data_IF_751609561637
#
_entry.id   IF_751609561637
#
_cell.length_a   1.000
_cell.length_b   1.000
_cell.length_c   1.000
_cell.angle_alpha   90.00
_cell.angle_beta   90.00
_cell.angle_gamma   90.00
#
_symmetry.space_group_name_H-M   'P 1'
#
loop_
_entity.id
_entity.type
_entity.pdbx_description
1 polymer ?
#
# COMPACT_ATOMS: atom_id res chain seq x y z
N UNK A 1 -19.73 2.79 -0.15
CA UNK A 1 -20.05 3.99 -0.77
C UNK A 1 -19.71 5.07 0.36
N UNK A 2 -18.50 5.22 0.27
CA UNK A 2 -17.93 6.10 1.18
C UNK A 2 -16.37 6.17 1.44
N UNK A 3 -16.02 6.02 -0.30
CA UNK A 3 -14.34 6.12 -0.09
C UNK A 3 -13.64 6.63 -1.67
N UNK A 4 -14.77 7.87 -1.72
CA UNK A 4 -13.79 9.35 -2.73
C UNK A 4 -13.55 10.46 -2.63
N UNK A 5 -13.34 10.78 -1.49
CA UNK A 5 -13.25 12.01 -1.23
C UNK A 5 -11.98 12.31 -0.05
N UNK A 6 -10.55 11.78 -0.47
CA UNK A 6 -10.07 11.74 0.45
C UNK A 6 -8.47 12.58 -0.39
N UNK A 7 -8.62 13.68 -1.38
CA UNK A 7 -7.52 14.19 -1.87
C UNK A 7 -8.18 15.63 -1.92
N UNK A 8 -6.88 16.23 -0.77
CA UNK A 8 -6.74 17.27 -0.87
C UNK A 8 -5.63 17.60 0.51
N UNK A 9 -4.38 17.76 0.09
CA UNK A 9 -3.29 17.80 0.76
C UNK A 9 -3.02 19.26 1.20
N UNK A 10 -3.23 19.63 2.33
CA UNK A 10 -3.10 21.18 2.92
C UNK A 10 -2.25 20.68 4.31
N UNK A 11 -1.09 21.36 4.98
CA UNK A 11 -0.32 21.24 5.81
C UNK A 11 -0.84 21.82 7.31
N UNK A 12 -1.12 21.91 7.83
CA UNK A 12 -1.86 22.57 9.53
C UNK A 12 -0.21 23.06 9.91
N UNK A 13 -0.34 24.41 9.86
CA UNK A 13 0.73 25.44 10.73
C UNK A 13 -0.24 25.69 11.94
N UNK A 14 0.02 25.20 13.12
CA UNK A 14 0.10 25.76 14.30
C UNK A 14 0.13 27.25 14.43
N UNK A 15 -0.49 27.76 14.84
CA UNK A 15 -0.11 29.66 15.01
C UNK A 15 0.41 29.65 16.89
N UNK A 16 1.38 29.98 16.66
CA UNK A 16 1.87 30.31 18.41
C UNK A 16 1.09 31.70 18.96
N UNK A 17 0.53 32.10 20.09
CA UNK A 17 0.19 33.37 20.83
C UNK A 17 1.09 33.80 21.63
N UNK A 18 2.11 34.53 21.36
CA UNK A 18 3.16 34.88 22.12
C UNK A 18 4.02 35.90 21.37
N UNK A 19 3.37 36.87 20.91
CA UNK A 19 4.39 38.36 20.60
C UNK A 19 3.72 39.66 20.63
N UNK A 20 3.78 40.57 21.43
CA UNK A 20 3.32 41.68 22.12
C UNK A 20 3.54 42.79 20.88
N UNK A 21 2.73 44.12 21.07
CA UNK A 21 2.50 44.87 20.67
C UNK A 21 3.85 45.94 20.67
N UNK A 22 4.16 46.25 19.47
CA UNK A 22 4.86 47.56 19.20
C UNK A 22 3.90 48.42 18.25
N UNK A 23 3.66 49.83 18.36
CA UNK A 23 3.08 50.30 17.56
C UNK A 23 4.88 51.86 17.17
N UNK A 24 4.69 51.55 16.01
CA UNK A 24 5.60 52.44 15.39
C UNK A 24 5.34 53.42 13.68
N UNK A 25 4.52 54.07 13.50
CA UNK A 25 4.20 55.35 12.64
C UNK A 25 5.52 54.66 10.72
N UNK A 26 3.79 55.32 10.44
CA UNK A 26 4.43 55.25 8.56
C UNK A 26 4.81 56.55 8.50
N UNK A 27 5.66 56.97 6.90
CA UNK A 27 4.87 57.99 6.23
C UNK A 27 4.97 57.39 4.81
N UNK A 28 4.03 57.31 3.78
CA UNK A 28 3.60 58.01 2.62
C UNK A 28 4.52 57.58 1.39
N UNK A 29 3.76 56.85 0.15
CA UNK A 29 4.00 56.99 -0.96
C UNK A 29 2.82 56.38 -1.49
N UNK A 30 1.93 56.85 -2.35
CA UNK A 30 0.89 56.25 -2.80
C UNK A 30 0.74 55.60 -4.12
N UNK A 31 0.08 54.56 -4.37
CA UNK A 31 -1.02 54.18 -5.53
C UNK A 31 -2.59 53.65 -5.34
N UNK A 32 -3.48 54.59 -5.62
CA UNK A 32 -4.84 53.88 -5.87
C UNK A 32 -4.77 52.71 -6.37
N UNK A 33 -5.26 51.75 -5.87
CA UNK A 33 -6.11 50.71 -6.50
C UNK A 33 -7.25 49.70 -5.59
N UNK A 34 -8.41 49.73 -6.02
CA UNK A 34 -9.92 49.42 -5.52
C UNK A 34 -9.55 48.69 -3.99
N UNK A 35 -10.64 48.58 -3.12
CA UNK A 35 -10.64 47.66 -2.36
C UNK A 35 -11.38 46.45 -2.55
N UNK A 36 -10.30 45.19 -2.09
CA UNK A 36 -10.93 43.75 -2.33
C UNK A 36 -11.27 43.73 -0.48
N UNK A 37 -12.45 44.34 -0.72
CA UNK A 37 -13.06 43.82 0.66
C UNK A 37 -13.94 42.95 1.32
N UNK A 38 -13.99 42.14 0.11
CA UNK A 38 -14.89 40.72 -0.23
C UNK A 38 -13.67 39.34 0.79
N UNK A 39 -12.58 39.61 0.60
CA UNK A 39 -11.69 38.47 0.36
C UNK A 39 -11.48 37.75 1.84
N UNK A 40 -11.33 38.92 2.90
CA UNK A 40 -10.93 38.64 4.70
C UNK A 40 -12.64 37.94 4.97
N UNK A 41 -13.76 38.83 4.59
CA UNK A 41 -14.78 38.22 5.22
C UNK A 41 -15.19 36.90 4.96
N UNK A 42 -14.79 36.35 3.56
CA UNK A 42 -15.23 34.95 3.44
C UNK A 42 -14.73 34.13 3.81
N UNK A 43 -12.92 34.22 3.95
CA UNK A 43 -12.02 32.99 4.44
C UNK A 43 -12.59 33.07 6.15
N UNK A 44 -13.04 34.24 6.53
CA UNK A 44 -13.72 34.09 8.18
C UNK A 44 -14.74 33.57 8.41
N UNK A 45 -15.80 33.88 7.55
CA UNK A 45 -16.97 32.73 7.63
C UNK A 45 -16.60 31.66 7.07
N UNK A 46 -15.73 31.18 6.00
CA UNK A 46 -15.54 29.84 5.51
C UNK A 46 -14.50 29.05 7.07
N UNK A 47 -13.78 30.14 7.93
CA UNK A 47 -13.18 29.34 9.20
C UNK A 47 -14.50 28.98 9.81
N UNK A 48 -15.31 30.00 10.37
CA UNK A 48 -15.79 29.63 11.33
C UNK A 48 -17.12 28.64 10.51
N UNK A 49 -17.18 28.67 9.39
CA UNK A 49 -18.32 27.47 9.09
C UNK A 49 -17.45 26.06 9.52
N UNK A 50 -16.18 25.67 8.80
CA UNK A 50 -15.43 24.61 9.35
C UNK A 50 -15.36 24.20 11.05
N UNK A 51 -15.19 25.22 11.90
CA UNK A 51 -15.22 24.60 13.15
C UNK A 51 -16.56 25.00 13.27
N UNK A 52 -17.57 24.71 13.09
CA UNK A 52 -19.08 24.95 13.52
C UNK A 52 -19.41 23.56 12.93
N UNK A 53 -19.29 23.17 11.60
CA UNK A 53 -18.96 21.95 10.75
C UNK A 53 -18.07 20.46 11.52
N UNK A 54 -17.44 20.77 12.06
CA UNK A 54 -16.26 20.30 12.94
C UNK A 54 -17.18 19.76 13.91
N UNK A 55 -17.40 21.20 15.17
CA UNK A 55 -18.01 20.70 16.04
C UNK A 55 -19.35 20.33 15.77
N UNK A 56 -20.42 20.16 15.17
CA UNK A 56 -21.03 19.12 15.19
C UNK A 56 -20.76 17.81 14.57
N UNK A 57 -19.64 17.67 13.74
CA UNK A 57 -19.46 16.16 13.06
C UNK A 57 -19.14 15.68 14.72
N UNK A 58 -18.59 16.15 15.56
CA UNK A 58 -17.96 15.12 16.61
C UNK A 58 -18.76 15.16 17.34
N UNK A 59 -20.18 15.90 17.61
CA UNK A 59 -21.05 15.29 18.33
C UNK A 59 -21.55 14.74 17.48
N UNK A 60 -22.16 14.30 16.46
CA UNK A 60 -23.08 13.10 15.69
C UNK A 60 -22.51 12.16 15.59
N UNK A 61 -20.89 11.95 15.44
CA UNK A 61 -20.41 10.77 14.77
C UNK A 61 -18.87 10.27 15.95
N UNK A 62 -19.57 9.83 17.23
CA UNK A 62 -18.60 9.16 18.14
C UNK A 62 -17.20 8.49 18.25
N UNK A 63 -16.83 7.95 16.76
CA UNK A 63 -15.39 7.43 16.41
C UNK A 63 -15.03 8.55 16.54
N UNK A 64 -15.55 9.83 15.55
CA UNK A 64 -14.55 10.98 15.32
C UNK A 64 -13.80 11.54 16.54
N UNK A 65 -15.25 11.77 17.86
CA UNK A 65 -14.64 12.74 19.38
C UNK A 65 -13.78 11.21 19.65
N UNK A 66 -13.31 10.25 19.74
CA UNK A 66 -13.02 9.66 20.14
C UNK A 66 -11.26 9.05 19.70
N UNK A 67 -11.26 9.26 17.96
CA UNK A 67 -9.90 9.55 17.38
C UNK A 67 -9.41 10.94 18.22
N UNK A 68 -10.17 12.51 18.24
CA UNK A 68 -9.92 13.60 18.92
C UNK A 68 -9.26 13.00 20.22
N UNK A 69 -9.51 12.99 21.10
CA UNK A 69 -9.50 12.37 22.54
C UNK A 69 -7.98 11.64 22.52
N UNK A 70 -8.19 10.55 22.00
CA UNK A 70 -6.93 9.76 21.63
C UNK A 70 -5.65 10.43 20.89
N UNK A 71 -5.81 11.01 19.81
CA UNK A 71 -4.77 12.02 19.54
C UNK A 71 -4.19 13.08 20.68
N UNK A 72 -5.22 13.94 21.49
CA UNK A 72 -4.78 14.30 22.65
C UNK A 72 -3.98 13.86 23.87
N UNK A 73 -4.37 12.76 23.72
CA UNK A 73 -3.80 11.95 24.74
C UNK A 73 -2.19 11.47 24.43
N UNK A 74 -2.53 10.97 23.00
CA UNK A 74 -1.07 10.57 22.90
C UNK A 74 -0.07 11.84 22.55
N UNK A 75 -0.38 13.20 22.09
CA UNK A 75 0.39 14.61 22.18
C UNK A 75 0.61 14.70 23.19
N UNK A 76 -0.06 14.27 24.61
CA UNK A 76 0.36 14.99 25.90
C UNK A 76 1.10 13.81 26.89
N UNK A 77 1.16 12.15 26.38
CA UNK A 77 1.98 11.51 26.72
C UNK A 77 3.20 11.83 26.05
N UNK A 78 3.28 12.15 24.82
CA UNK A 78 4.78 12.47 23.90
C UNK A 78 5.69 13.83 24.97
N UNK A 79 4.67 15.07 25.33
CA UNK A 79 4.99 16.05 25.92
C UNK A 79 5.84 15.74 27.50
N UNK A 80 4.98 14.82 27.96
CA UNK A 80 5.68 13.85 29.17
C UNK A 80 6.88 13.25 29.35
N UNK A 81 6.95 12.59 28.68
CA UNK A 81 8.55 11.37 27.96
C UNK A 81 9.34 12.86 27.63
N UNK A 82 9.07 13.60 26.58
CA UNK A 82 10.05 14.88 26.89
C UNK A 82 10.42 15.50 27.92
N UNK A 83 9.47 16.07 28.67
CA UNK A 83 9.45 16.41 30.29
C UNK A 83 10.86 15.39 31.38
N UNK A 84 10.31 14.17 31.49
CA UNK A 84 11.32 12.98 31.60
C UNK A 84 12.44 13.09 31.13
N UNK A 85 12.81 12.86 29.66
CA UNK A 85 13.55 12.46 29.62
C UNK A 85 14.66 14.00 29.76
N UNK A 86 14.29 15.23 29.55
CA UNK A 86 15.12 16.42 30.29
C UNK A 86 15.74 16.57 31.92
N UNK A 87 14.61 15.86 32.53
CA UNK A 87 15.00 15.53 34.14
C UNK A 87 16.20 14.35 33.88
N UNK A 88 16.24 13.28 33.04
CA UNK A 88 16.91 12.23 33.40
C UNK A 88 18.46 12.15 32.75
N UNK A 89 18.23 13.56 31.94
CA UNK A 89 19.97 13.71 31.25
C UNK A 89 20.49 14.62 32.25
N UNK A 90 19.90 15.12 33.13
CA UNK A 90 20.86 16.20 34.25
C UNK A 90 21.16 14.96 35.19
N UNK A 91 20.95 13.57 35.44
CA UNK A 91 21.65 13.10 36.27
C UNK A 91 22.76 12.15 35.60
N UNK A 92 22.96 11.48 36.29
CA UNK A 92 24.78 10.90 36.27
C UNK A 92 24.30 9.92 34.98
N UNK A 93 25.19 9.33 34.07
CA UNK A 93 24.70 8.63 32.96
C UNK A 93 24.74 7.24 32.92
N UNK A 94 25.62 6.87 34.56
CA UNK A 94 25.04 5.57 34.88
C UNK A 94 23.22 5.48 35.03
N UNK A 95 23.13 6.24 36.00
CA UNK A 95 21.99 6.59 36.33
C UNK A 95 20.91 6.34 34.96
N UNK A 96 20.97 7.65 34.18
CA UNK A 96 20.26 8.00 33.17
C UNK A 96 20.12 6.50 32.65
N UNK A 97 20.96 5.93 32.06
CA UNK A 97 20.94 4.73 31.32
C UNK A 97 20.60 3.56 31.77
N UNK A 98 20.09 2.81 33.25
CA UNK A 98 19.30 2.06 33.86
C UNK A 98 18.01 2.54 33.48
N UNK A 99 17.45 3.84 33.84
CA UNK A 99 16.39 4.35 33.55
C UNK A 99 15.57 4.52 32.32
N UNK A 100 16.66 4.61 31.18
CA UNK A 100 16.28 4.66 29.65
C UNK A 100 16.36 3.27 29.04
N UNK A 101 16.61 2.65 29.44
CA UNK A 101 17.07 1.21 28.66
C UNK A 101 15.57 0.38 28.82
N UNK A 102 14.64 0.10 30.03
CA UNK A 102 14.03 -0.12 29.41
C UNK A 102 12.56 0.34 28.83
N UNK A 103 12.24 1.69 28.86
CA UNK A 103 11.37 1.95 28.27
C UNK A 103 11.80 2.33 26.51
N UNK A 104 12.91 2.34 25.77
CA UNK A 104 13.37 2.45 25.01
C UNK A 104 13.08 1.04 24.21
N UNK A 105 13.41 0.15 24.85
CA UNK A 105 13.34 -1.54 24.18
C UNK A 105 12.23 -1.84 24.00
N UNK A 106 11.17 -1.30 25.25
CA UNK A 106 9.88 -1.57 25.03
C UNK A 106 9.50 -0.89 24.13
N UNK A 107 9.70 0.74 24.10
CA UNK A 107 9.04 1.70 22.89
C UNK A 107 9.31 0.99 21.32
N UNK A 108 10.71 0.25 21.16
CA UNK A 108 11.13 -0.15 20.15
C UNK A 108 10.23 -1.48 19.51
N UNK A 109 9.98 -2.29 20.47
CA UNK A 109 9.62 -3.17 20.38
C UNK A 109 7.83 -3.51 20.28
N UNK A 110 7.16 -2.32 20.32
CA UNK A 110 5.77 -1.41 20.30
C UNK A 110 5.66 -0.98 19.08
N UNK A 111 6.89 -0.33 18.52
CA UNK A 111 6.74 0.52 17.55
C UNK A 111 6.43 1.55 17.75
N UNK A 112 6.18 2.08 19.26
CA UNK A 112 6.02 3.65 19.07
C UNK A 112 7.54 5.00 18.94
N UNK A 113 7.76 4.57 17.79
CA UNK A 113 8.71 5.44 16.97
C UNK A 113 9.04 7.30 17.81
N UNK A 114 7.94 7.33 17.41
CA UNK A 114 7.96 8.77 18.26
C UNK A 114 8.99 8.71 20.03
N UNK A 115 8.61 7.99 20.77
CA UNK A 115 9.46 7.46 22.06
C UNK A 115 11.03 7.34 22.00
N UNK A 116 11.08 6.33 20.95
CA UNK A 116 12.54 6.14 20.31
C UNK A 116 13.12 7.21 19.71
N UNK A 117 12.76 8.13 18.98
CA UNK A 117 13.17 9.13 18.57
C UNK A 117 13.28 10.52 19.69
N UNK A 118 12.82 10.62 20.41
CA UNK A 118 13.16 11.28 21.61
C UNK A 118 13.79 11.22 22.39
N UNK A 119 13.99 9.77 23.13
CA UNK A 119 15.11 9.24 23.59
C UNK A 119 16.57 9.14 22.87
N UNK A 120 16.66 8.94 21.92
CA UNK A 120 17.91 9.00 20.93
C UNK A 120 18.43 10.37 20.70
N UNK A 121 17.34 11.39 20.77
CA UNK A 121 17.31 12.93 20.55
C UNK A 121 18.02 13.54 21.88
N UNK A 122 17.35 12.58 22.55
CA UNK A 122 18.17 13.18 24.16
C UNK A 122 19.01 12.39 24.76
N UNK A 123 19.33 11.40 24.27
CA UNK A 123 20.19 10.57 25.09
C UNK A 123 21.24 9.88 24.23
N UNK A 124 21.78 9.98 23.04
CA UNK A 124 22.18 9.07 22.02
C UNK A 124 23.18 7.50 21.73
N UNK A 125 23.71 7.57 23.55
CA UNK A 125 24.24 6.33 23.70
C UNK A 125 22.95 5.23 23.86
N UNK A 126 21.61 5.78 24.25
CA UNK A 126 20.71 3.98 23.99
C UNK A 126 20.36 3.54 23.01
N UNK A 127 21.43 3.82 21.85
CA UNK A 127 21.40 3.38 20.54
C UNK A 127 21.70 1.76 20.86
N UNK A 128 22.89 1.90 21.69
CA UNK A 128 23.28 0.75 22.15
C UNK A 128 22.62 0.09 23.35
N UNK A 129 21.74 0.22 23.57
CA UNK A 129 21.02 -0.83 24.55
C UNK A 129 20.39 -1.81 24.09
N UNK A 130 20.57 -2.83 24.85
CA UNK A 130 19.82 -4.49 24.06
C UNK A 130 18.84 -5.00 25.91
N UNK A 131 18.23 -5.90 25.10
CA UNK A 131 17.80 -6.87 26.31
C UNK A 131 18.48 -8.14 27.19
N UNK A 132 17.87 -8.95 27.33
CA UNK A 132 18.20 -9.78 28.13
C UNK A 132 19.18 -10.64 26.60
N UNK A 133 18.32 -10.58 25.95
CA UNK A 133 18.38 -11.79 24.39
C UNK A 133 19.55 -11.11 23.21
N UNK A 134 20.44 -10.00 24.13
CA UNK A 134 20.90 -9.56 23.20
C UNK A 134 20.79 -8.74 22.60
N UNK A 135 19.09 -8.32 22.23
CA UNK A 135 18.48 -7.83 21.24
C UNK A 135 18.42 -6.29 21.40
N UNK A 136 18.99 -5.14 20.40
CA UNK A 136 19.11 -3.78 20.74
C UNK A 136 17.61 -3.26 19.73
N UNK A 137 17.33 -2.24 19.92
CA UNK A 137 16.07 -1.68 19.49
C UNK A 137 16.12 -1.74 17.51
N UNK A 138 17.16 -2.10 17.12
CA UNK A 138 17.06 -2.66 15.44
C UNK A 138 16.90 -3.93 15.66
N UNK A 139 16.92 -4.87 16.39
CA UNK A 139 16.97 -5.95 16.64
C UNK A 139 15.11 -6.33 16.87
N UNK A 140 15.11 -5.95 17.75
CA UNK A 140 13.56 -5.75 17.89
C UNK A 140 12.72 -4.75 16.80
N UNK A 141 13.25 -3.94 16.50
CA UNK A 141 12.34 -3.00 14.96
C UNK A 141 12.14 -4.52 13.93
N UNK A 142 13.13 -5.37 13.65
CA UNK A 142 12.94 -6.22 12.30
C UNK A 142 12.04 -7.27 12.90
N UNK A 143 12.15 -7.94 14.41
CA UNK A 143 11.67 -9.24 14.71
C UNK A 143 10.27 -8.39 14.57
N UNK A 144 9.81 -7.81 14.80
CA UNK A 144 8.35 -7.03 15.16
C UNK A 144 7.56 -5.97 13.82
N UNK A 145 8.08 -6.41 13.11
CA UNK A 145 7.71 -5.68 11.38
C UNK A 145 8.06 -4.06 11.94
N UNK A 146 8.82 -2.96 12.60
CA UNK A 146 8.17 -2.17 12.80
C UNK A 146 9.04 -1.02 12.02
N UNK A 147 8.79 -1.35 10.98
CA UNK A 147 8.88 -0.20 10.04
C UNK A 147 9.67 1.37 10.43
N UNK A 148 8.66 2.14 10.63
CA UNK A 148 9.00 3.49 11.11
C UNK A 148 10.18 3.47 12.67
N UNK A 149 10.14 2.54 13.60
CA UNK A 149 11.35 2.66 14.26
C UNK A 149 12.80 2.39 13.59
N UNK A 150 12.54 0.86 13.13
CA UNK A 150 14.09 0.74 12.32
C UNK A 150 14.03 2.06 11.09
N UNK A 151 13.37 2.72 10.80
CA UNK A 151 14.00 3.88 9.81
C UNK A 151 14.59 5.01 10.99
N UNK A 152 13.88 5.05 12.20
CA UNK A 152 14.29 6.00 13.30
C UNK A 152 16.17 5.67 13.62
N UNK A 153 16.45 4.49 13.75
CA UNK A 153 17.41 4.00 13.93
C UNK A 153 18.50 3.94 13.25
N UNK A 154 17.97 3.51 12.32
CA UNK A 154 18.46 3.35 10.83
C UNK A 154 19.51 5.29 10.80
N UNK A 155 18.38 6.11 11.07
CA UNK A 155 18.72 7.74 10.62
C UNK A 155 19.68 7.79 11.85
N UNK A 156 19.57 7.35 13.00
CA UNK A 156 20.25 7.97 14.12
C UNK A 156 21.73 6.92 14.18
N UNK A 157 21.91 5.70 13.20
CA UNK A 157 23.10 4.87 13.50
C UNK A 157 24.16 5.68 13.75
N UNK A 158 24.54 6.67 12.63
CA UNK A 158 25.89 7.25 13.02
C UNK A 158 26.93 6.84 12.72
N UNK A 159 27.39 6.78 13.52
CA UNK A 159 29.45 5.81 13.73
C UNK A 159 29.07 4.33 14.45
N UNK A 160 27.88 4.34 14.93
CA UNK A 160 27.40 2.86 15.49
C UNK A 160 26.81 2.23 14.49
N UNK A 161 26.67 2.30 13.22
CA UNK A 161 26.23 1.67 11.94
C UNK A 161 26.37 0.07 11.73
N UNK A 162 27.42 0.09 12.27
CA UNK A 162 28.81 -1.00 11.89
C UNK A 162 28.60 -1.83 12.32
N UNK A 163 29.16 -1.22 13.99
CA UNK A 163 28.56 -2.51 15.36
C UNK A 163 27.63 -3.09 15.17
N UNK A 164 26.16 -1.96 15.19
CA UNK A 164 24.96 -2.49 15.38
C UNK A 164 23.95 -3.66 13.94
N UNK A 165 25.19 -3.83 12.73
CA UNK A 165 25.09 -4.67 11.98
C UNK A 165 25.67 -5.61 12.28
N UNK A 166 26.81 -5.72 13.00
CA UNK A 166 27.86 -7.08 13.89
C UNK A 166 27.27 -7.76 15.02
N UNK A 167 26.46 -7.00 15.67
CA UNK A 167 26.16 -7.58 16.67
C UNK A 167 24.74 -8.82 16.66
N UNK A 168 25.23 -9.93 17.18
CA UNK A 168 24.64 -11.37 17.42
C UNK A 168 23.82 -11.07 18.54
N UNK A 169 22.95 -12.02 18.31
CA UNK A 169 22.21 -12.08 19.52
C UNK A 169 22.52 -13.70 20.49
N UNK A 170 21.85 -13.60 21.33
CA UNK A 170 22.48 -15.15 22.41
C UNK A 170 22.67 -16.54 21.01
N UNK A 171 21.70 -16.24 20.37
CA UNK A 171 22.09 -17.85 19.53
C UNK A 171 22.78 -17.84 18.38
N UNK A 172 23.93 -16.51 18.11
CA UNK A 172 24.59 -16.20 16.93
C UNK A 172 23.72 -15.57 15.64
N UNK A 173 22.38 -15.34 15.96
CA UNK A 173 21.49 -14.90 14.39
C UNK A 173 22.30 -12.99 14.72
N UNK A 174 22.44 -13.08 13.43
CA UNK A 174 22.31 -11.67 12.98
C UNK A 174 20.93 -11.06 12.62
N UNK A 175 20.97 -10.01 12.66
CA UNK A 175 19.92 -9.44 12.17
C UNK A 175 18.72 -10.46 10.79
N UNK A 176 19.48 -10.36 9.89
CA UNK A 176 19.09 -11.14 8.72
C UNK A 176 18.13 -12.80 8.99
N UNK A 177 18.94 -13.43 10.48
CA UNK A 177 18.29 -14.44 10.64
C UNK A 177 17.10 -14.43 11.45
N UNK A 178 16.76 -13.04 12.23
CA UNK A 178 15.93 -12.47 13.27
C UNK A 178 14.40 -12.12 11.94
N UNK A 179 14.81 -11.60 10.95
CA UNK A 179 13.73 -11.35 10.03
C UNK A 179 13.03 -13.00 9.05
N UNK A 180 14.19 -13.72 9.47
CA UNK A 180 13.56 -15.11 9.17
C UNK A 180 12.66 -15.66 9.94
N UNK A 181 12.60 -15.55 10.78
CA UNK A 181 11.88 -16.29 11.64
C UNK A 181 10.03 -15.49 11.53
N UNK A 182 8.86 -16.23 11.74
CA UNK A 182 7.54 -15.90 11.74
C UNK A 182 7.61 -14.44 12.36
N UNK A 183 6.97 -13.14 12.07
CA UNK A 183 6.64 -11.81 12.57
C UNK A 183 6.33 -12.38 14.31
N UNK A 184 6.73 -12.05 15.41
CA UNK A 184 6.70 -11.71 16.90
C UNK A 184 5.33 -10.84 16.88
N UNK A 185 4.53 -11.31 16.17
CA UNK A 185 3.22 -10.23 16.50
C UNK A 185 2.06 -10.61 17.97
N UNK A 186 2.03 -9.75 18.66
CA UNK A 186 1.13 -9.75 19.94
C UNK A 186 0.22 -9.27 19.44
N UNK A 187 0.09 -8.74 17.78
CA UNK A 187 -1.53 -8.13 17.62
C UNK A 187 -1.90 -9.02 16.74
N UNK A 188 -3.14 -9.74 17.14
CA UNK A 188 -4.19 -10.61 16.72
C UNK A 188 -4.74 -9.72 15.51
N UNK A 189 -3.92 -9.32 14.57
CA UNK A 189 -4.69 -8.84 13.07
C UNK A 189 -4.44 -10.20 12.31
N UNK A 190 -5.59 -11.51 12.79
CA UNK A 190 -5.66 -11.85 12.01
C UNK A 190 -7.34 -11.71 11.47
N UNK A 191 -6.65 -9.95 10.19
CA UNK A 191 -8.15 -9.65 9.72
C UNK A 191 -7.54 -9.93 8.36
N UNK A 192 -8.40 -11.40 7.93
CA UNK A 192 -8.46 -11.49 7.10
C UNK A 192 -7.54 -11.83 5.60
N UNK A 193 -7.49 -13.18 5.43
CA UNK A 193 -6.79 -13.23 4.18
C UNK A 193 -6.21 -12.49 3.34
N UNK A 194 -4.69 -12.13 4.01
CA UNK A 194 -3.95 -11.13 2.97
C UNK A 194 -3.17 -11.88 1.97
N UNK A 195 -4.20 -11.83 0.91
CA UNK A 195 -3.21 -12.11 -0.58
C UNK A 195 -2.08 -11.48 0.06
N UNK A 196 -0.87 -12.47 -0.46
CA UNK A 196 0.19 -11.83 -0.38
C UNK A 196 1.37 -11.37 0.95
N UNK A 197 0.65 -11.85 1.82
CA UNK A 197 1.51 -11.91 3.35
C UNK A 197 2.88 -11.99 2.83
N UNK A 198 3.43 -13.28 2.26
CA UNK A 198 4.69 -13.95 1.69
C UNK A 198 5.60 -12.96 0.84
N UNK A 199 4.95 -11.93 0.62
CA UNK A 199 5.36 -11.45 -0.91
C UNK A 199 6.02 -9.96 0.32
N UNK A 200 5.21 -9.87 1.66
CA UNK A 200 5.62 -8.48 2.31
C UNK A 200 6.70 -8.81 3.36
N UNK A 201 6.74 -10.20 3.79
CA UNK A 201 7.72 -10.82 4.48
C UNK A 201 8.53 -10.53 4.13
N UNK A 202 9.39 -11.43 2.57
CA UNK A 202 9.75 -11.04 1.39
C UNK A 202 10.76 -9.68 1.41
N UNK A 203 9.79 -9.08 0.94
CA UNK A 203 10.22 -7.68 0.57
C UNK A 203 11.03 -6.76 1.96
N UNK A 204 10.53 -7.30 3.17
CA UNK A 204 11.04 -7.08 4.46
C UNK A 204 12.28 -7.61 4.48
N UNK A 205 12.75 -8.68 4.53
CA UNK A 205 14.22 -9.71 4.40
C UNK A 205 15.03 -8.72 3.49
N UNK A 206 14.19 -9.06 1.90
CA UNK A 206 14.78 -8.36 1.24
C UNK A 206 15.50 -6.74 1.33
N UNK A 207 14.55 -5.97 2.26
CA UNK A 207 15.27 -4.66 2.76
C UNK A 207 16.55 -4.56 4.07
N UNK A 208 16.09 -5.63 4.79
CA UNK A 208 16.91 -5.99 5.92
C UNK A 208 18.72 -6.31 4.93
N UNK A 209 18.17 -6.91 4.45
CA UNK A 209 19.73 -7.89 3.53
C UNK A 209 20.51 -6.71 2.74
N UNK A 210 20.10 -5.54 2.72
CA UNK A 210 20.68 -4.54 2.31
C UNK A 210 21.38 -3.45 3.40
N UNK A 211 21.08 -3.72 4.50
CA UNK A 211 21.74 -3.36 5.45
C UNK A 211 22.61 -4.08 6.32
N UNK A 212 22.50 -5.14 6.11
CA UNK A 212 23.48 -6.40 6.48
C UNK A 212 24.45 -6.42 5.75
N UNK A 213 26.32 -6.54 6.00
CA UNK A 213 27.16 -7.01 5.39
C UNK A 213 27.13 -7.80 4.24
N UNK A 214 27.54 -7.81 3.24
CA UNK A 214 27.71 -8.98 2.47
C UNK A 214 28.22 -10.73 3.02
N UNK A 215 29.45 -10.42 3.81
CA UNK A 215 29.77 -11.87 4.74
C UNK A 215 28.54 -12.09 5.63
N UNK A 216 27.82 -11.55 6.66
CA UNK A 216 27.33 -12.14 7.30
C UNK A 216 25.62 -12.75 6.77
N UNK A 217 25.33 -12.43 5.00
CA UNK A 217 24.42 -12.90 4.82
C UNK A 217 24.17 -14.25 4.83
N UNK A 218 25.63 -15.20 4.57
CA UNK A 218 25.71 -16.40 4.82
C UNK A 218 26.04 -17.13 5.93
N UNK A 219 26.17 -16.37 7.22
CA UNK A 219 27.17 -17.00 8.45
C UNK A 219 25.97 -17.81 8.81
N UNK A 220 25.83 -18.65 9.63
CA UNK A 220 25.06 -19.55 10.28
C UNK A 220 25.15 -19.38 11.87
N UNK A 221 23.61 -19.32 12.44
CA UNK A 221 23.53 -19.33 14.03
C UNK A 221 24.14 -20.64 14.25
N UNK A 222 23.73 -20.51 15.74
CA UNK A 222 24.11 -21.49 16.54
C UNK A 222 23.28 -23.01 15.59
N UNK A 223 22.36 -23.02 15.59
CA UNK A 223 21.73 -24.27 14.41
C UNK A 223 22.49 -24.71 13.62
N UNK A 224 23.66 -24.03 12.91
CA UNK A 224 24.23 -24.14 11.91
C UNK A 224 23.42 -23.96 10.46
N UNK A 225 21.98 -23.09 10.48
CA UNK A 225 21.33 -22.27 9.79
C UNK A 225 21.65 -21.13 9.26
N UNK A 226 21.44 -20.64 7.83
CA UNK A 226 21.51 -19.55 7.68
C UNK A 226 20.42 -18.91 7.41
N UNK A 227 20.48 -17.06 7.35
CA UNK A 227 19.33 -16.39 7.36
C UNK A 227 18.20 -16.92 6.81
N UNK A 228 18.57 -17.42 5.05
CA UNK A 228 17.62 -17.50 4.04
C UNK A 228 17.15 -18.83 4.32
N UNK A 229 17.64 -20.25 4.80
CA UNK A 229 17.41 -20.97 5.27
C UNK A 229 16.16 -21.18 6.15
N UNK A 230 16.01 -20.29 7.08
CA UNK A 230 15.29 -20.25 8.65
C UNK A 230 13.69 -19.55 8.07
N UNK A 231 13.94 -18.33 6.67
CA UNK A 231 13.19 -17.56 6.44
C UNK A 231 12.35 -18.47 5.58
N UNK A 232 13.13 -19.64 4.89
CA UNK A 232 11.82 -20.54 3.86
C UNK A 232 11.36 -21.40 5.03
N UNK A 233 11.91 -22.21 5.64
CA UNK A 233 11.81 -23.15 6.90
C UNK A 233 10.06 -22.72 7.48
N UNK A 234 10.37 -21.27 8.29
CA UNK A 234 9.32 -20.78 8.94
C UNK A 234 7.78 -20.53 7.95
N UNK A 235 8.30 -19.77 7.14
CA UNK A 235 7.52 -19.64 5.81
C UNK A 235 6.91 -20.49 5.08
N UNK A 236 7.27 -21.75 4.90
CA UNK A 236 6.96 -23.02 4.31
C UNK A 236 5.45 -23.35 4.11
N UNK A 237 4.46 -22.94 5.39
CA UNK A 237 2.93 -23.17 4.52
C UNK A 237 2.33 -21.97 4.45
N UNK A 238 2.65 -21.11 4.84
CA UNK A 238 2.06 -19.62 4.13
C UNK A 238 2.68 -19.72 2.97
N UNK A 239 3.25 -20.04 2.25
CA UNK A 239 3.91 -20.00 0.89
C UNK A 239 3.29 -21.29 0.10
N UNK A 240 2.89 -22.40 0.78
CA UNK A 240 2.17 -23.33 0.16
C UNK A 240 0.64 -22.88 0.06
N UNK A 241 -0.01 -22.00 1.04
CA UNK A 241 -1.03 -21.66 0.86
C UNK A 241 -1.37 -20.59 0.06
N UNK A 242 -0.58 -19.51 0.09
CA UNK A 242 -0.65 -18.40 -0.78
C UNK A 242 -0.62 -18.88 -2.89
N UNK A 243 0.71 -19.95 -2.88
CA UNK A 243 1.01 -20.40 -4.12
C UNK A 243 -0.45 -21.54 -4.43
N UNK A 244 -1.39 -22.12 -3.81
CA UNK A 244 -2.36 -22.86 -4.20
C UNK A 244 -3.38 -22.68 -4.46
N UNK A 245 -3.68 -20.73 -3.75
CA UNK A 245 -4.65 -19.98 -3.91
C UNK A 245 -4.56 -19.09 -5.01
N UNK A 246 -2.88 -18.55 -5.07
CA UNK A 246 -3.09 -17.81 -7.10
C UNK A 246 -3.03 -19.28 -7.61
N UNK A 247 -2.69 -20.66 -7.86
CA UNK A 247 -2.88 -21.13 -8.88
C UNK A 247 -4.45 -21.82 -9.22
N UNK A 248 -5.44 -21.56 -7.99
CA UNK A 248 -6.67 -21.83 -7.78
C UNK A 248 -7.20 -20.01 -8.76
N UNK A 249 -6.59 -19.02 -8.31
CA UNK A 249 -7.31 -17.79 -8.88
C UNK A 249 -6.97 -17.59 -11.28
N UNK A 250 -5.74 -18.08 -10.93
CA UNK A 250 -4.80 -18.60 -12.05
C UNK A 250 -5.83 -19.22 -13.13
N UNK A 251 -6.77 -20.76 -12.30
CA UNK A 251 -7.35 -21.70 -13.33
C UNK A 251 -8.62 -21.22 -13.56
N UNK A 252 -8.85 -20.23 -12.13
CA UNK A 252 -10.69 -19.87 -12.89
C UNK A 252 -10.94 -18.27 -13.62
N UNK A 253 -9.28 -17.65 -13.94
CA UNK A 253 -9.14 -16.78 -14.44
C UNK A 253 -9.20 -16.97 -16.28
N UNK A 254 -8.38 -17.93 -16.19
CA UNK A 254 -8.09 -18.78 -17.41
C UNK A 254 -9.11 -19.21 -18.34
N UNK A 255 -10.11 -20.19 -17.40
CA UNK A 255 -11.20 -20.24 -18.06
C UNK A 255 -11.89 -19.28 -18.33
N UNK A 256 -12.15 -18.25 -17.48
CA UNK A 256 -12.97 -17.04 -17.64
C UNK A 256 -12.68 -16.52 -19.28
N UNK A 257 -11.28 -16.20 -19.53
CA UNK A 257 -10.37 -15.74 -20.27
C UNK A 257 -10.86 -16.70 -21.69
N UNK A 258 -10.61 -17.89 -21.62
CA UNK A 258 -10.78 -18.66 -22.94
C UNK A 258 -12.47 -18.52 -23.56
N UNK A 259 -13.26 -18.92 -22.06
CA UNK A 259 -14.72 -18.30 -22.79
C UNK A 259 -15.05 -17.09 -23.25
N UNK A 260 -14.12 -15.77 -22.75
CA UNK A 260 -14.11 -14.63 -23.81
C UNK A 260 -13.56 -14.73 -25.01
N UNK A 261 -12.60 -15.43 -25.01
CA UNK A 261 -11.86 -15.20 -26.65
C UNK A 261 -12.30 -16.62 -27.36
N UNK A 262 -13.32 -17.16 -27.05
CA UNK A 262 -14.42 -18.19 -28.08
C UNK A 262 -15.58 -17.34 -28.06
N UNK A 263 -16.33 -16.70 -26.93
CA UNK A 263 -17.55 -15.75 -27.64
C UNK A 263 -16.63 -14.69 -28.93
N UNK A 264 -15.58 -13.98 -28.45
CA UNK A 264 -15.54 -12.72 -28.79
C UNK A 264 -15.14 -13.37 -30.90
N UNK A 265 -14.09 -14.04 -30.59
CA UNK A 265 -13.39 -15.17 -32.04
C UNK A 265 -14.86 -15.60 -32.80
N UNK A 266 -15.96 -15.72 -32.29
CA UNK A 266 -17.00 -16.28 -32.98
C UNK A 266 -18.26 -14.96 -33.55
N UNK A 267 -18.02 -14.09 -32.45
CA UNK A 267 -18.55 -12.76 -33.32
C UNK A 267 -17.68 -12.14 -34.29
N UNK A 268 -16.37 -12.55 -34.31
CA UNK A 268 -15.38 -11.47 -35.08
C UNK A 268 -15.93 -12.39 -36.82
N UNK A 269 -16.21 -13.45 -36.78
CA UNK A 269 -16.33 -14.29 -37.68
C UNK A 269 -18.07 -13.69 -38.10
N UNK A 270 -18.58 -13.92 -37.20
CA UNK A 270 -20.51 -13.99 -37.02
C UNK A 270 -21.11 -12.24 -37.34
N UNK A 271 -20.32 -11.72 -38.45
CA UNK A 271 -20.35 -10.00 -37.65
C UNK A 271 -21.46 -9.74 -38.22
N UNK A 272 -21.95 -8.62 -37.21
CA UNK A 272 -23.48 -8.36 -36.49
C UNK A 272 -23.91 -7.75 -38.18
N UNK A 273 -25.22 -8.06 -38.08
CA UNK A 273 -26.21 -7.56 -39.79
C UNK A 273 -25.76 -9.02 -40.45
N UNK A 274 -24.93 -9.82 -40.49
CA UNK A 274 -24.19 -10.42 -41.97
C UNK A 274 -23.09 -10.19 -42.76
N UNK A 275 -22.67 -10.78 -43.64
CA UNK A 275 -21.59 -10.46 -45.15
C UNK A 275 -22.53 -10.19 -46.65
N UNK A 276 -22.14 -9.18 -46.96
CA UNK A 276 -22.55 -9.22 -48.77
C UNK A 276 -22.07 -10.78 -49.23
N UNK A 277 -22.38 -11.05 -50.81
CA UNK A 277 -22.16 -11.83 -51.22
C UNK A 277 -20.54 -11.64 -51.37
N UNK A 278 -20.35 -10.78 -51.38
CA UNK A 278 -18.74 -10.74 -51.56
C UNK A 278 -17.73 -11.06 -50.50
N UNK A 279 -18.65 -11.13 -49.29
CA UNK A 279 -18.02 -11.18 -48.38
C UNK A 279 -17.71 -9.74 -47.10
N UNK A 280 -18.10 -8.64 -47.62
CA UNK A 280 -18.19 -7.27 -47.20
C UNK A 280 -19.07 -7.27 -46.00
N UNK A 281 -19.03 -7.06 -44.67
CA UNK A 281 -19.54 -7.04 -43.70
C UNK A 281 -20.73 -5.38 -44.08
N UNK A 282 -22.46 -5.91 -44.27
CA UNK A 282 -22.90 -4.55 -44.21
C UNK A 282 -23.36 -3.67 -44.06
N UNK A 283 -22.48 -3.31 -42.36
CA UNK A 283 -22.58 -2.48 -41.88
C UNK A 283 -21.22 -1.50 -41.94
N UNK A 284 -20.47 -2.35 -42.61
CA UNK A 284 -18.73 -1.64 -42.28
C UNK A 284 -18.82 0.16 -43.17
N UNK A 285 -19.64 0.66 -43.28
CA UNK A 285 -19.39 2.10 -43.07
C UNK A 285 -19.74 2.32 -42.03
N UNK A 286 -20.95 2.11 -41.07
CA UNK A 286 -21.01 2.38 -39.85
C UNK A 286 -19.77 3.13 -39.03
N UNK A 287 -19.87 3.98 -38.20
CA UNK A 287 -18.72 4.34 -36.83
C UNK A 287 -19.07 3.14 -35.80
N UNK A 288 -20.17 2.75 -35.87
CA UNK A 288 -20.17 1.71 -34.40
C UNK A 288 -19.68 0.41 -35.29
N UNK A 289 -19.85 -0.01 -36.17
CA UNK A 289 -19.09 -1.08 -36.80
C UNK A 289 -17.70 -0.95 -36.27
N UNK A 290 -17.32 0.03 -37.05
CA UNK A 290 -15.80 0.20 -36.73
C UNK A 290 -15.54 0.09 -35.03
N UNK A 291 -16.22 0.75 -33.94
CA UNK A 291 -16.19 0.46 -32.84
C UNK A 291 -16.36 -1.01 -32.10
N UNK A 292 -17.00 -1.46 -32.96
CA UNK A 292 -17.14 -3.33 -32.87
C UNK A 292 -16.23 -3.88 -33.22
N UNK A 293 -15.38 -4.15 -34.46
CA UNK A 293 -14.21 -4.52 -35.24
C UNK A 293 -12.98 -4.42 -34.11
N UNK A 294 -13.16 -2.76 -33.73
CA UNK A 294 -11.47 -2.67 -33.09
C UNK A 294 -11.83 -3.21 -31.49
N UNK A 295 -12.98 -3.15 -31.01
CA UNK A 295 -13.27 -3.36 -30.21
C UNK A 295 -13.11 -5.11 -29.33
N UNK A 296 -13.64 -5.55 -30.51
CA UNK A 296 -13.50 -7.03 -30.42
C UNK A 296 -12.08 -7.78 -30.73
N UNK A 297 -11.50 -6.92 -31.90
CA UNK A 297 -9.89 -7.58 -31.78
C UNK A 297 -9.38 -7.04 -30.48
N UNK A 298 -9.29 -5.96 -29.97
CA UNK A 298 -8.43 -5.93 -28.46
C UNK A 298 -9.31 -7.08 -27.56
N UNK A 299 -10.35 -7.29 -27.53
CA UNK A 299 -10.89 -8.58 -26.67
C UNK A 299 -10.28 -9.61 -26.41
N UNK A 300 -10.16 -10.23 -27.73
CA UNK A 300 -9.52 -11.20 -28.24
C UNK A 300 -7.99 -11.52 -27.77
N UNK A 301 -6.83 -10.47 -28.43
CA UNK A 301 -5.98 -10.07 -27.80
C UNK A 301 -5.31 -10.03 -26.61
N UNK A 302 -6.34 -9.70 -25.77
CA UNK A 302 -6.28 -9.16 -24.22
C UNK A 302 -6.75 -10.41 -23.62
N UNK A 303 -7.70 -11.65 -24.30
CA UNK A 303 -8.15 -12.58 -23.67
C UNK A 303 -7.00 -13.72 -23.78
N UNK A 304 -6.40 -13.62 -24.90
CA UNK A 304 -5.61 -14.66 -25.39
C UNK A 304 -4.15 -14.77 -24.77
N UNK A 305 -3.91 -13.61 -24.56
CA UNK A 305 -2.44 -12.84 -23.65
C UNK A 305 -3.03 -13.03 -22.44
N UNK A 306 -4.05 -12.76 -21.62
CA UNK A 306 -4.53 -13.43 -20.40
C UNK A 306 -3.99 -14.80 -19.96
N UNK A 307 -4.79 -15.84 -21.12
CA UNK A 307 -4.04 -17.38 -21.22
C UNK A 307 -3.00 -17.78 -21.15
N UNK A 308 -2.35 -16.85 -21.82
CA UNK A 308 -0.54 -17.20 -22.02
C UNK A 308 -0.01 -16.64 -20.79
N UNK A 309 -0.31 -15.81 -20.35
CA UNK A 309 0.09 -15.50 -18.82
C UNK A 309 0.19 -16.37 -17.87
N UNK A 310 -1.41 -16.63 -17.80
CA UNK A 310 -1.34 -17.75 -16.61
C UNK A 310 -0.84 -19.80 -16.55
N UNK A 311 -0.78 -19.73 -18.61
CA UNK A 311 -0.21 -21.15 -18.73
C UNK A 311 1.28 -21.25 -18.46
N UNK A 312 2.34 -19.73 -18.34
CA UNK A 312 3.31 -19.60 -18.26
C UNK A 312 3.34 -19.75 -15.96
N UNK A 313 2.35 -19.61 -15.81
CA UNK A 313 2.24 -19.58 -14.05
C UNK A 313 2.34 -21.17 -14.11
N UNK A 314 1.60 -21.96 -14.76
CA UNK A 314 1.22 -23.50 -14.09
C UNK A 314 2.68 -24.02 -14.96
N UNK A 315 3.76 -23.62 -16.41
CA UNK A 315 4.77 -24.09 -16.83
C UNK A 315 6.02 -23.84 -15.57
N UNK A 316 6.10 -22.63 -14.85
CA UNK A 316 7.14 -22.47 -14.51
C UNK A 316 7.58 -23.26 -12.99
N UNK A 317 9.22 -23.84 -13.22
CA UNK A 317 10.54 -24.00 -12.30
C UNK A 317 11.27 -22.99 -12.08
N UNK A 318 10.80 -22.21 -10.92
CA UNK A 318 11.97 -21.28 -10.68
C UNK A 318 12.54 -21.71 -9.39
N UNK A 319 13.42 -21.16 -8.82
CA UNK A 319 14.37 -21.04 -7.22
C UNK A 319 13.21 -20.03 -6.40
N UNK A 320 12.69 -20.80 -5.39
CA UNK A 320 12.21 -20.76 -4.61
C UNK A 320 11.98 -19.25 -4.16
N UNK A 321 13.13 -18.22 -4.59
CA UNK A 321 12.62 -16.96 -4.21
C UNK A 321 12.41 -16.30 -5.67
N UNK A 322 12.92 -16.79 -6.74
CA UNK A 322 12.58 -15.92 -7.80
C UNK A 322 11.12 -16.27 -8.43
N UNK A 323 10.45 -17.79 -7.94
CA UNK A 323 9.31 -17.97 -7.61
C UNK A 323 8.82 -16.95 -7.03
N UNK A 324 8.25 -16.67 -5.75
CA UNK A 324 7.51 -15.71 -4.63
C UNK A 324 7.73 -14.15 -5.91
N UNK A 325 8.55 -13.57 -6.84
CA UNK A 325 8.71 -12.57 -7.05
C UNK A 325 8.04 -12.63 -8.31
N UNK A 326 8.09 -13.27 -9.36
CA UNK A 326 7.62 -13.77 -10.66
C UNK A 326 6.21 -14.19 -11.32
N UNK A 327 5.59 -14.76 -9.92
CA UNK A 327 4.61 -15.54 -9.55
C UNK A 327 3.16 -14.41 -9.96
N UNK A 328 3.52 -13.18 -8.57
CA UNK A 328 2.09 -12.37 -8.19
C UNK A 328 2.32 -11.28 -9.75
N UNK A 329 3.89 -11.46 -10.35
CA UNK A 329 4.01 -10.07 -11.36
C UNK A 329 3.09 -10.84 -12.49
N UNK A 330 3.49 -12.16 -12.83
CA UNK A 330 2.52 -12.85 -13.91
C UNK A 330 0.69 -12.78 -13.70
N UNK A 331 0.25 -12.81 -12.35
CA UNK A 331 -0.70 -12.74 -11.88
C UNK A 331 -1.37 -11.73 -12.14
N UNK A 332 -0.63 -10.59 -11.43
CA UNK A 332 -1.65 -8.96 -11.80
C UNK A 332 -1.08 -8.82 -13.25
N UNK A 333 -0.15 -8.94 -14.00
CA UNK A 333 0.10 -9.10 -15.98
C UNK A 333 -1.29 -9.47 -16.67
N UNK A 334 -1.89 -11.04 -16.21
CA UNK A 334 -2.94 -11.72 -16.24
C UNK A 334 -4.37 -11.22 -16.06
N UNK A 335 -4.74 -10.55 -14.99
CA UNK A 335 -5.81 -10.16 -14.50
C UNK A 335 -5.90 -8.44 -14.94
N UNK A 336 -4.39 -7.87 -15.18
CA UNK A 336 -5.00 -6.48 -16.00
C UNK A 336 -5.36 -6.89 -17.33
N UNK A 337 -4.82 -7.87 -18.14
CA UNK A 337 -5.29 -8.05 -19.48
C UNK A 337 -7.02 -8.97 -19.10
N UNK A 338 -7.29 -9.64 -19.11
CA UNK A 338 -8.34 -9.81 -18.19
C UNK A 338 -9.36 -9.14 -17.80
N UNK A 339 -9.50 -7.97 -17.12
CA UNK A 339 -10.04 -6.81 -17.24
C UNK A 339 -9.96 -6.09 -18.10
N UNK A 340 -9.22 -5.62 -19.12
CA UNK A 340 -9.11 -4.81 -20.63
C UNK A 340 -9.83 -5.66 -21.20
N UNK A 341 -10.11 -7.09 -21.85
CA UNK A 341 -10.70 -8.06 -22.35
C UNK A 341 -12.25 -7.59 -21.98
N UNK A 342 -12.78 -7.75 -21.08
CA UNK A 342 -14.32 -7.77 -20.28
C UNK A 342 -14.74 -6.21 -21.03
N UNK A 343 -13.95 -5.25 -20.56
CA UNK A 343 -14.18 -3.91 -21.12
C UNK A 343 -14.24 -3.55 -22.53
N UNK A 344 -13.51 -4.25 -23.34
CA UNK A 344 -13.61 -4.13 -24.75
C UNK A 344 -14.77 -5.07 -25.12
N UNK A 345 -14.94 -6.60 -24.50
CA UNK A 345 -16.10 -7.14 -24.94
C UNK A 345 -17.41 -6.71 -24.47
N UNK A 346 -17.53 -6.32 -23.57
CA UNK A 346 -18.87 -5.56 -23.47
C UNK A 346 -18.73 -4.28 -24.00
N UNK A 347 -17.87 -3.51 -24.47
CA UNK A 347 -17.66 -2.28 -25.70
C UNK A 347 -18.48 -2.94 -27.14
N UNK A 348 -17.85 -4.19 -27.12
CA UNK A 348 -18.29 -5.05 -28.84
C UNK A 348 -19.96 -5.39 -28.68
N UNK A 349 -19.84 -5.44 -27.58
CA UNK A 349 -21.36 -6.21 -27.74
C UNK A 349 -22.46 -4.82 -27.44
N UNK A 350 -21.93 -4.01 -27.23
CA UNK A 350 -23.08 -2.09 -26.79
C UNK A 350 -22.78 -2.53 -28.37
N UNK A 351 -21.70 -1.74 -29.12
CA UNK A 351 -22.19 -1.40 -30.61
C UNK A 351 -22.78 -2.64 -31.14
N UNK A 352 -22.41 -3.30 -31.49
CA UNK A 352 -23.51 -4.53 -31.71
C UNK A 352 -24.84 -4.21 -31.50
N UNK A 353 -25.11 -4.02 -30.10
CA UNK A 353 -26.84 -3.84 -30.11
C UNK A 353 -27.05 -2.82 -30.83
N UNK A 354 -26.43 -1.54 -30.63
CA UNK A 354 -26.71 -0.61 -31.16
C UNK A 354 -26.50 -0.53 -32.97
N UNK A 355 -26.27 -1.31 -33.43
CA UNK A 355 -25.86 -1.79 -34.91
C UNK A 355 -27.24 -2.24 -35.43
N UNK A 356 -27.87 -3.37 -34.75
CA UNK A 356 -28.94 -4.03 -34.71
C UNK A 356 -30.42 -2.98 -34.30
N UNK A 357 -30.43 -2.38 -33.61
CA UNK A 357 -31.60 -1.95 -32.87
C UNK A 357 -31.54 0.02 -33.20
N UNK A 358 -30.62 0.43 -33.44
CA UNK A 358 -30.55 1.81 -33.91
C UNK A 358 -32.02 2.92 -35.14
N UNK A 359 -32.07 1.79 -35.49
CA UNK A 359 -33.18 2.28 -36.53
C UNK A 359 -34.68 2.15 -35.88
N UNK A 360 -34.80 1.60 -34.72
CA UNK A 360 -36.36 1.35 -34.61
C UNK A 360 -36.39 2.00 -33.05
N UNK A 361 -35.83 2.06 -32.39
CA UNK A 361 -36.62 3.09 -31.14
C UNK A 361 -34.95 3.42 -30.23
N UNK A 362 -34.74 4.46 -30.18
CA UNK A 362 -33.94 5.47 -28.89
C UNK A 362 -34.09 4.99 -27.63
N UNK A 363 -34.97 4.27 -27.09
CA UNK A 363 -35.90 4.13 -25.77
C UNK A 363 -34.93 2.18 -25.57
N UNK A 364 -34.79 2.00 -26.62
CA UNK A 364 -33.63 0.35 -26.47
C UNK A 364 -32.00 1.17 -25.92
N UNK A 365 -31.59 2.12 -26.06
CA UNK A 365 -30.50 2.33 -25.61
C UNK A 365 -30.19 2.14 -24.35
N UNK A 366 -31.07 2.66 -23.44
CA UNK A 366 -31.11 2.69 -22.14
C UNK A 366 -31.24 1.15 -21.33
N UNK A 367 -31.77 0.32 -21.31
CA UNK A 367 -31.55 -1.11 -21.45
C UNK A 367 -30.26 -1.47 -21.43
N UNK A 368 -29.64 -1.33 -23.32
CA UNK A 368 -28.38 -1.73 -23.82
C UNK A 368 -26.80 -0.96 -22.30
N UNK A 369 -27.28 0.15 -22.27
CA UNK A 369 -25.96 0.68 -21.63
C UNK A 369 -26.16 -0.14 -19.84
N UNK A 370 -27.35 0.41 -19.56
CA UNK A 370 -27.56 -0.56 -18.55
C UNK A 370 -26.96 -1.90 -18.08
N UNK A 371 -27.29 -2.93 -18.87
CA UNK A 371 -27.17 -4.10 -19.38
C UNK A 371 -25.41 -4.13 -19.25
N UNK A 372 -24.95 -3.41 -19.98
CA UNK A 372 -23.18 -3.55 -20.52
C UNK A 372 -22.50 -2.51 -19.55
N UNK A 373 -23.12 -2.42 -18.74
CA UNK A 373 -22.64 -1.56 -17.55
C UNK A 373 -22.47 -2.49 -16.17
N UNK A 374 -23.55 -3.32 -15.81
CA UNK A 374 -23.97 -4.25 -14.73
C UNK A 374 -22.22 -5.00 -14.59
N UNK A 375 -21.99 -5.82 -15.91
CA UNK A 375 -20.54 -6.68 -15.42
C UNK A 375 -19.83 -6.27 -15.40
N UNK A 376 -19.45 -5.19 -16.08
CA UNK A 376 -18.32 -4.14 -15.74
C UNK A 376 -18.32 -3.47 -14.29
N UNK A 377 -19.45 -3.35 -13.88
CA UNK A 377 -19.36 -2.60 -12.49
C UNK A 377 -19.18 -4.02 -11.43
N UNK A 378 -19.54 -4.60 -11.85
CA UNK A 378 -19.39 -6.20 -10.38
C UNK A 378 -18.26 -6.38 -11.00
N UNK A 379 -17.65 -6.69 -12.12
CA UNK A 379 -16.32 -7.31 -11.89
C UNK A 379 -15.27 -6.20 -11.12
N UNK A 380 -15.23 -4.61 -11.46
CA UNK A 380 -14.55 -3.69 -10.92
C UNK A 380 -14.50 -4.11 -9.54
N UNK A 381 -15.74 -3.96 -8.42
CA UNK A 381 -16.34 -4.18 -7.39
C UNK A 381 -15.58 -5.28 -7.01
N UNK A 382 -15.48 -6.17 -7.71
CA UNK A 382 -15.08 -7.61 -6.96
C UNK A 382 -13.50 -7.99 -6.98
N UNK A 383 -12.96 -7.62 -8.46
CA UNK A 383 -11.65 -8.01 -8.87
C UNK A 383 -10.72 -6.81 -8.43
N UNK A 384 -10.66 -5.75 -8.35
CA UNK A 384 -9.97 -4.33 -8.71
C UNK A 384 -9.68 -4.32 -7.14
N UNK A 385 -10.04 -4.78 -5.54
CA UNK A 385 -9.78 -4.84 -4.78
C UNK A 385 -8.53 -5.99 -4.62
N UNK A 386 -8.57 -6.93 -5.10
CA UNK A 386 -7.74 -7.71 -4.42
C UNK A 386 -6.25 -7.41 -5.55
N UNK A 387 -6.78 -7.16 -6.94
CA UNK A 387 -5.58 -6.72 -7.69
C UNK A 387 -5.04 -5.68 -7.02
N UNK A 388 -5.81 -4.05 -6.04
CA UNK A 388 -4.66 -3.27 -6.16
C UNK A 388 -4.09 -3.45 -4.68
N UNK A 389 -4.55 -4.60 -3.90
CA UNK A 389 -3.58 -4.97 -2.84
C UNK A 389 -2.52 -5.86 -3.29
N UNK A 390 -2.71 -6.03 -4.39
CA UNK A 390 -1.69 -7.25 -4.76
C UNK A 390 -0.31 -5.97 -5.25
N UNK A 391 -1.16 -5.53 -6.16
CA UNK A 391 -0.01 -3.96 -6.88
C UNK A 391 0.19 -3.75 -5.76
N UNK A 392 -0.02 -2.68 -5.04
CA UNK A 392 0.46 -2.47 -3.39
C UNK A 392 1.17 -2.89 -2.69
N UNK A 393 0.88 -4.47 -3.08
CA UNK A 393 1.91 -5.69 -1.88
C UNK A 393 3.36 -5.53 -2.94
N UNK A 394 2.99 -5.37 -4.03
CA UNK A 394 4.29 -5.53 -5.27
C UNK A 394 5.00 -4.53 -5.20
N UNK A 395 4.85 -3.37 -5.85
CA UNK A 395 4.87 -2.29 -6.47
C UNK A 395 4.66 -0.85 -5.33
N UNK A 396 4.06 -1.13 -3.95
CA UNK A 396 3.98 -0.37 -2.79
C UNK A 396 5.37 0.07 -2.67
N UNK A 397 5.14 1.58 -2.10
CA UNK A 397 6.21 1.92 -1.46
C UNK A 397 6.97 1.25 -1.21
N UNK A 398 8.53 0.88 -1.41
CA UNK A 398 9.37 0.54 -0.78
C UNK A 398 8.88 1.00 0.44
N UNK A 399 9.28 -0.19 1.88
CA UNK A 399 9.32 -0.15 3.18
C UNK A 399 10.12 1.31 3.66
N UNK A 400 10.89 1.83 2.74
CA UNK A 400 11.92 3.10 2.89
C UNK A 400 11.66 3.92 1.98
N UNK A 401 10.83 4.25 0.82
CA UNK A 401 10.67 5.56 0.48
C UNK A 401 10.23 6.83 1.16
N UNK A 402 11.10 7.71 1.58
CA UNK A 402 10.53 8.41 1.54
C UNK A 402 12.17 9.57 2.41
#
# INVERSE_FOLDING_TARGET
MVCVFCFLGVPLKLIDPNQGNDQSQVPHHGRCCAPIFGCKQLISVWQKFHVVLWKVLETSVPPINRIGQTKLMHHQAIHLVKRICREVIGLDNTKASSILRLPFLLAAQYGIHEIVKEILDSFPDAITFIDEENHTAFHLAVMYRHEKVFKVMHQRSGQYKLLLSLLPDNDRNNMLHLVGYKARQQRLDFSSGAVLQMQRELQWFKVVEKFVLPQERKSKNCDGKTPLQIFIEEHKELMAYEGQWMMGMATSCTVAASLIATVVFAAAITVPGGSTVDGFPIFSKKKAFIVFAISDGLALVSALSTVLSFLSIFTSRYAVIDYLYALPMRLIIGLLALFLSVITMMTAFSATLYLVFSKENALILIPVATLACLPVALFATLQLPPLLNMIKSTYGPSIFSQ
#
